data_IF_906964635422
#
_entry.id   IF_906964635422
#
_cell.length_a   1.000
_cell.length_b   1.000
_cell.length_c   1.000
_cell.angle_alpha   90.00
_cell.angle_beta   90.00
_cell.angle_gamma   90.00
#
_symmetry.space_group_name_H-M   'P 1'
#
loop_
_entity.id
_entity.type
_entity.pdbx_description
1 polymer ?
#
# COMPACT_ATOMS: atom_id res chain seq x y z
N UNK A 1 10.32 10.02 27.68
CA UNK A 1 9.54 11.48 27.74
C UNK A 1 8.23 10.69 26.67
N UNK A 2 6.75 11.25 26.83
CA UNK A 2 6.07 10.69 25.90
C UNK A 2 5.32 11.99 24.54
N UNK A 3 5.36 11.59 23.89
CA UNK A 3 5.17 12.66 22.31
C UNK A 3 3.69 13.17 22.35
N UNK A 4 2.98 14.30 21.91
CA UNK A 4 1.68 14.44 21.85
C UNK A 4 1.21 13.52 21.10
N UNK A 5 -0.26 13.12 21.38
CA UNK A 5 -1.13 12.50 19.95
C UNK A 5 -1.10 13.12 18.61
N UNK A 6 -0.69 12.30 17.87
CA UNK A 6 -0.57 12.24 16.10
C UNK A 6 -1.27 13.56 15.76
N UNK A 7 -2.54 14.02 16.31
CA UNK A 7 -3.68 14.67 15.90
C UNK A 7 -3.26 16.14 16.22
N UNK A 8 -2.68 16.22 17.27
CA UNK A 8 -2.22 17.32 17.96
C UNK A 8 -0.62 17.76 17.11
N UNK A 9 -0.07 17.16 17.08
CA UNK A 9 1.26 17.07 16.42
C UNK A 9 0.90 17.59 14.73
N UNK A 10 0.01 17.05 14.04
CA UNK A 10 -0.91 17.80 12.84
C UNK A 10 -1.39 18.64 12.92
N UNK A 11 -2.00 19.04 13.87
CA UNK A 11 -2.52 20.37 13.93
C UNK A 11 -1.39 21.67 13.97
N UNK A 12 -0.60 21.37 15.01
CA UNK A 12 0.59 22.39 15.11
C UNK A 12 1.60 22.35 14.37
N UNK A 13 1.43 20.95 12.94
CA UNK A 13 2.65 21.21 12.04
C UNK A 13 2.12 21.63 10.66
N UNK A 14 0.37 21.26 10.64
CA UNK A 14 -0.24 21.69 9.95
C UNK A 14 -0.04 21.15 8.63
N UNK A 15 -0.19 19.63 8.77
CA UNK A 15 0.08 18.45 8.62
C UNK A 15 -0.95 17.53 8.16
N UNK A 16 -1.02 16.60 7.18
CA UNK A 16 -1.85 15.57 7.65
C UNK A 16 -1.84 14.48 8.80
N UNK A 17 -2.65 13.71 9.20
CA UNK A 17 -2.34 12.54 10.40
C UNK A 17 -1.38 11.83 9.55
N UNK A 18 -1.62 11.23 8.21
CA UNK A 18 -0.85 10.42 7.65
C UNK A 18 0.59 10.93 7.60
N UNK A 19 0.91 12.03 7.47
CA UNK A 19 2.40 12.46 7.58
C UNK A 19 3.14 12.22 8.71
N UNK A 20 2.00 12.49 9.81
CA UNK A 20 2.50 12.59 10.90
C UNK A 20 3.01 10.78 11.28
N UNK A 21 1.44 10.07 11.17
CA UNK A 21 2.05 8.40 11.64
C UNK A 21 3.48 7.68 10.25
N UNK A 22 3.34 8.55 9.13
CA UNK A 22 4.48 7.92 8.79
C UNK A 22 5.82 8.48 8.90
N UNK A 23 6.12 9.80 9.69
CA UNK A 23 7.00 10.12 10.68
C UNK A 23 7.33 9.50 11.81
N UNK A 24 6.29 9.24 12.33
CA UNK A 24 6.54 8.11 13.91
C UNK A 24 7.06 7.07 13.31
N UNK A 25 6.41 5.79 12.14
CA UNK A 25 6.88 4.68 11.51
C UNK A 25 8.43 5.06 11.33
N UNK A 26 8.96 5.57 10.81
CA UNK A 26 10.27 6.19 10.10
C UNK A 26 11.32 6.25 11.61
N UNK A 27 10.59 6.74 12.35
CA UNK A 27 10.83 6.90 13.94
C UNK A 27 11.37 6.02 14.86
N UNK A 28 10.45 5.16 14.41
CA UNK A 28 10.26 3.98 15.44
C UNK A 28 11.38 2.95 14.53
N UNK A 29 11.41 2.98 13.45
CA UNK A 29 12.21 1.99 12.87
C UNK A 29 13.61 2.98 13.24
N UNK A 30 14.22 3.97 12.97
CA UNK A 30 15.55 4.20 13.13
C UNK A 30 15.46 4.05 14.96
N UNK A 31 14.55 3.97 15.74
CA UNK A 31 14.94 3.86 17.09
C UNK A 31 14.91 4.90 18.54
N UNK A 32 14.09 6.24 17.82
CA UNK A 32 13.96 7.17 18.09
C UNK A 32 13.01 7.25 19.12
N UNK A 33 11.95 6.56 18.85
CA UNK A 33 10.89 6.65 19.50
C UNK A 33 10.12 4.70 19.35
N UNK A 34 9.57 4.63 20.51
CA UNK A 34 8.91 3.45 21.11
C UNK A 34 7.03 4.13 20.40
N UNK A 35 6.28 3.10 19.80
CA UNK A 35 4.99 2.98 20.00
C UNK A 35 3.78 2.22 20.96
N UNK A 36 3.41 2.12 21.42
CA UNK A 36 2.92 1.14 22.86
C UNK A 36 1.53 1.59 22.59
N UNK A 37 1.11 0.60 22.18
CA UNK A 37 -0.79 0.41 22.47
C UNK A 37 -1.20 0.61 23.64
N UNK A 38 -2.28 1.66 23.57
CA UNK A 38 -3.01 2.11 24.72
C UNK A 38 -1.91 3.13 25.50
N UNK A 39 -0.93 3.18 25.53
CA UNK A 39 -0.17 4.37 25.89
C UNK A 39 0.59 5.21 25.40
N UNK A 40 0.63 5.43 24.05
CA UNK A 40 1.01 6.54 22.70
C UNK A 40 2.68 5.89 22.58
N UNK A 41 3.20 7.33 22.31
CA UNK A 41 4.33 7.29 21.20
C UNK A 41 5.39 7.74 22.85
N UNK A 42 5.94 6.87 23.05
CA UNK A 42 7.55 7.35 23.76
C UNK A 42 8.33 7.63 22.91
N UNK A 43 9.43 8.85 23.92
CA UNK A 43 10.81 8.97 23.06
C UNK A 43 11.75 7.92 23.35
N UNK A 44 12.32 7.17 23.23
CA UNK A 44 13.78 6.46 24.34
C UNK A 44 14.70 6.12 23.44
N UNK A 45 15.16 7.36 22.48
CA UNK A 45 16.44 7.78 22.19
C UNK A 45 16.55 9.26 21.50
N UNK A 46 17.75 9.98 21.47
CA UNK A 46 17.79 11.44 21.33
C UNK A 46 19.19 10.86 19.81
N UNK A 47 19.58 9.70 19.67
CA UNK A 47 20.58 9.17 18.47
C UNK A 47 19.98 8.13 18.29
N UNK A 48 20.46 7.82 17.09
CA UNK A 48 19.91 6.66 16.08
C UNK A 48 20.39 5.51 16.34
N UNK A 49 19.55 4.49 16.11
CA UNK A 49 20.40 2.99 15.83
C UNK A 49 21.63 3.08 14.66
N UNK A 50 22.51 2.96 15.09
CA UNK A 50 23.69 2.92 13.35
C UNK A 50 23.02 1.78 12.72
N UNK A 51 21.89 2.13 11.88
CA UNK A 51 21.88 1.24 10.76
C UNK A 51 22.85 1.00 10.36
N UNK A 52 22.83 -0.55 9.73
CA UNK A 52 24.06 -1.09 9.54
C UNK A 52 23.82 -0.85 7.89
N UNK A 53 24.79 0.02 6.90
CA UNK A 53 25.03 -0.01 5.64
C UNK A 53 23.85 -0.53 4.80
N UNK A 54 22.39 -0.06 4.87
CA UNK A 54 21.90 -0.52 4.08
C UNK A 54 22.56 -0.73 2.53
N UNK A 55 22.67 -2.00 1.75
CA UNK A 55 23.31 -2.08 0.53
C UNK A 55 23.10 -1.09 -0.87
N UNK A 56 23.19 -0.07 -1.10
CA UNK A 56 23.02 -0.04 -1.87
C UNK A 56 22.37 0.20 -3.18
N UNK A 57 21.94 -1.01 -3.39
CA UNK A 57 20.85 -1.30 -4.31
C UNK A 57 19.35 -0.92 -4.40
N UNK A 58 19.13 -0.70 -3.24
CA UNK A 58 17.80 0.01 -3.15
C UNK A 58 17.67 1.51 -3.47
N UNK A 59 16.72 1.50 -4.34
CA UNK A 59 16.68 2.82 -4.47
C UNK A 59 14.99 3.59 -3.88
N UNK A 60 14.45 2.35 -3.46
CA UNK A 60 13.04 2.66 -2.47
C UNK A 60 13.59 2.24 -1.40
N UNK A 61 14.05 1.70 -0.80
CA UNK A 61 14.03 1.47 0.53
C UNK A 61 14.05 2.81 1.90
N UNK A 62 13.84 3.62 1.15
CA UNK A 62 13.87 5.26 2.11
C UNK A 62 12.74 5.94 2.07
N UNK A 63 11.91 5.11 1.35
CA UNK A 63 10.50 6.10 1.04
C UNK A 63 8.85 5.37 2.37
N UNK A 64 8.82 6.29 2.82
CA UNK A 64 7.39 5.86 4.14
C UNK A 64 6.51 5.18 3.31
N UNK A 65 5.79 4.17 4.36
CA UNK A 65 4.70 2.93 3.47
C UNK A 65 3.83 3.62 2.82
N UNK A 66 3.22 4.97 3.38
CA UNK A 66 1.53 5.75 2.61
C UNK A 66 2.26 6.66 1.37
N UNK A 67 3.59 6.88 1.01
CA UNK A 67 4.40 7.76 0.12
C UNK A 67 3.88 6.47 -0.84
N UNK A 68 4.80 5.19 -1.02
CA UNK A 68 5.23 4.10 -1.73
C UNK A 68 3.73 4.00 -2.21
N UNK A 69 2.36 3.64 -1.66
CA UNK A 69 0.86 3.69 -1.83
C UNK A 69 0.26 4.57 -2.78
N UNK A 70 0.84 5.82 -2.20
CA UNK A 70 0.47 6.67 -3.61
C UNK A 70 0.84 6.45 -4.87
N UNK A 71 2.46 6.79 -4.68
CA UNK A 71 3.04 5.90 -6.50
C UNK A 71 2.46 4.74 -6.43
N UNK A 72 1.87 3.92 -6.41
CA UNK A 72 1.34 2.46 -6.43
C UNK A 72 -0.04 3.01 -6.98
N UNK A 73 -0.92 3.84 -6.39
CA UNK A 73 -2.02 4.35 -6.71
C UNK A 73 -2.05 4.95 -7.81
N UNK A 74 -1.81 5.77 -8.57
CA UNK A 74 -1.16 6.49 -9.46
C UNK A 74 -1.04 5.95 -10.64
N UNK A 75 -0.12 4.95 -10.27
CA UNK A 75 1.19 4.27 -11.28
C UNK A 75 0.50 2.83 -12.22
N UNK A 76 -0.15 2.37 -10.75
CA UNK A 76 -0.95 0.83 -11.03
C UNK A 76 -2.53 1.54 -11.73
N UNK A 77 -3.25 2.27 -11.37
CA UNK A 77 -4.48 2.64 -11.96
C UNK A 77 -4.46 3.00 -13.61
N UNK A 78 -3.54 3.63 -13.99
CA UNK A 78 -3.43 4.31 -15.43
C UNK A 78 -2.78 2.69 -15.85
N UNK A 79 -2.07 1.93 -15.38
CA UNK A 79 -1.77 0.52 -15.85
C UNK A 79 -2.70 0.10 -16.67
N UNK A 80 -3.83 0.34 -15.41
CA UNK A 80 -4.78 -0.95 -15.48
C UNK A 80 -6.14 -0.15 -16.34
N UNK A 81 -6.30 0.96 -16.78
CA UNK A 81 -6.58 1.92 -18.25
C UNK A 81 -6.10 1.20 -18.81
N UNK A 82 -4.76 1.96 -19.29
CA UNK A 82 -4.20 1.00 -20.21
C UNK A 82 -4.72 -0.57 -20.96
N UNK A 83 -4.08 -1.53 -19.82
CA UNK A 83 -4.15 -2.33 -19.69
C UNK A 83 -5.87 -3.41 -20.61
N UNK A 84 -7.05 -2.51 -20.08
CA UNK A 84 -8.02 -2.92 -20.84
C UNK A 84 -7.90 -2.33 -22.22
N UNK A 85 -7.02 -1.46 -22.66
CA UNK A 85 -7.64 -1.58 -24.39
C UNK A 85 -6.01 -2.89 -24.82
N UNK A 86 -5.52 -3.49 -24.32
CA UNK A 86 -4.66 -4.14 -24.46
C UNK A 86 -4.70 -5.80 -24.61
N UNK A 87 -5.43 -5.75 -23.50
CA UNK A 87 -5.68 -6.99 -22.61
C UNK A 87 -6.23 -8.55 -24.04
N UNK A 88 -5.61 -9.25 -23.52
CA UNK A 88 -5.78 -10.81 -24.74
C UNK A 88 -6.89 -11.39 -23.63
N UNK A 89 -7.57 -12.64 -24.84
CA UNK A 89 -8.54 -13.62 -23.61
C UNK A 89 -7.07 -14.67 -22.76
N UNK A 90 -5.60 -14.94 -23.08
CA UNK A 90 -4.83 -15.68 -22.29
C UNK A 90 -4.58 -14.70 -21.02
N UNK A 91 -4.41 -13.32 -21.12
CA UNK A 91 -4.37 -12.86 -19.93
C UNK A 91 -5.30 -12.56 -19.12
N UNK A 92 -6.50 -12.92 -19.56
CA UNK A 92 -7.64 -12.90 -18.73
C UNK A 92 -8.00 -14.44 -18.07
N UNK A 93 -7.69 -15.38 -18.64
CA UNK A 93 -7.45 -16.89 -18.06
C UNK A 93 -6.31 -16.58 -17.05
N UNK A 94 -5.28 -16.12 -17.23
CA UNK A 94 -4.13 -16.02 -16.39
C UNK A 94 -4.79 -15.24 -14.93
N UNK A 95 -5.38 -14.17 -15.32
CA UNK A 95 -5.79 -13.57 -13.99
C UNK A 95 -6.95 -13.96 -13.48
N UNK A 96 -8.15 -15.03 -13.98
CA UNK A 96 -8.80 -16.01 -13.32
C UNK A 96 -8.08 -16.49 -12.19
N UNK A 97 -7.02 -17.35 -13.32
CA UNK A 97 -6.33 -18.71 -12.65
C UNK A 97 -5.64 -18.22 -11.18
N UNK A 98 -5.33 -17.06 -11.43
CA UNK A 98 -3.99 -16.14 -9.87
C UNK A 98 -5.29 -15.77 -8.98
N UNK A 99 -6.76 -15.38 -9.08
CA UNK A 99 -7.98 -15.19 -8.24
C UNK A 99 -8.55 -16.35 -7.39
N UNK A 100 -8.37 -17.86 -8.49
CA UNK A 100 -9.13 -18.66 -8.05
C UNK A 100 -8.11 -19.28 -7.17
N UNK A 101 -6.68 -19.02 -7.01
CA UNK A 101 -5.44 -19.48 -6.45
C UNK A 101 -5.79 -18.57 -5.23
N UNK A 102 -5.61 -17.48 -4.84
CA UNK A 102 -6.00 -16.45 -3.73
C UNK A 102 -7.32 -16.90 -2.89
N UNK A 103 -8.29 -17.35 -3.68
CA UNK A 103 -9.47 -17.48 -2.68
C UNK A 103 -8.92 -19.40 -2.36
N UNK A 104 -7.99 -20.19 -2.75
CA UNK A 104 -8.02 -21.08 -2.56
C UNK A 104 -7.15 -20.87 -0.84
N UNK A 105 -6.53 -19.88 -0.99
CA UNK A 105 -5.56 -19.16 0.54
C UNK A 105 -6.59 -18.76 1.25
N UNK A 106 -7.71 -18.44 0.82
CA UNK A 106 -8.58 -17.38 1.89
C UNK A 106 -8.16 -15.87 1.51
N UNK A 107 -7.84 -15.72 0.60
CA UNK A 107 -7.37 -14.28 0.17
C UNK A 107 -6.42 -13.59 0.59
N UNK A 108 -5.31 -14.15 1.92
CA UNK A 108 -4.41 -14.22 2.73
C UNK A 108 -3.66 -12.77 1.98
N UNK A 109 -3.88 -11.75 2.56
CA UNK A 109 -2.86 -10.10 2.45
C UNK A 109 -1.27 -10.67 2.19
N UNK A 110 -0.81 -10.08 1.46
CA UNK A 110 0.84 -9.90 1.23
C UNK A 110 0.96 -11.72 0.88
N UNK A 111 -0.04 -12.46 -0.10
CA UNK A 111 0.27 -13.64 -0.46
C UNK A 111 0.99 -13.50 -1.90
N UNK A 112 1.52 -14.43 -2.36
CA UNK A 112 2.15 -14.11 -3.43
C UNK A 112 0.97 -13.60 -4.53
N UNK A 113 -0.22 -14.33 -4.45
CA UNK A 113 -1.40 -14.03 -5.43
C UNK A 113 -1.59 -12.57 -6.19
N UNK A 114 -1.40 -12.26 -4.32
CA UNK A 114 -2.00 -10.34 -4.19
C UNK A 114 -0.67 -10.02 -5.87
N UNK A 115 0.36 -10.10 -5.11
CA UNK A 115 1.76 -9.03 -6.26
C UNK A 115 1.64 -9.87 -7.64
N UNK A 116 1.10 -11.48 -7.94
CA UNK A 116 1.15 -12.02 -9.17
C UNK A 116 -0.10 -11.28 -9.78
N UNK A 117 -1.08 -10.94 -9.09
CA UNK A 117 -2.21 -10.14 -9.84
C UNK A 117 -1.79 -8.62 -10.27
N UNK A 118 -1.17 -8.10 -9.51
CA UNK A 118 -0.93 -6.15 -10.01
C UNK A 118 0.21 -7.06 -11.45
N UNK A 119 1.31 -7.94 -11.01
CA UNK A 119 1.76 -7.77 -12.15
C UNK A 119 1.35 -8.38 -13.52
N UNK A 120 0.14 -9.16 -13.39
CA UNK A 120 -0.26 -9.40 -14.59
C UNK A 120 -0.83 -8.52 -15.52
N UNK A 121 -1.80 -7.70 -14.35
CA UNK A 121 -2.54 -6.66 -14.65
C UNK A 121 -1.32 -5.77 -15.49
N UNK A 122 0.03 -5.47 -15.45
CA UNK A 122 0.56 -4.78 -15.98
C UNK A 122 1.28 -5.56 -17.16
N UNK A 123 1.24 -6.52 -17.38
CA UNK A 123 2.04 -7.71 -17.98
C UNK A 123 0.49 -7.71 -19.63
N UNK A 124 -0.62 -7.69 -18.89
CA UNK A 124 -1.73 -7.41 -20.02
C UNK A 124 -1.65 -5.96 -20.80
N UNK A 125 -1.00 -4.97 -20.40
CA UNK A 125 -0.68 -3.77 -21.49
C UNK A 125 0.26 -3.81 -22.75
N UNK A 126 0.67 -5.82 -22.66
CA UNK A 126 1.84 -6.04 -23.66
C UNK A 126 2.99 -5.04 -23.51
N UNK A 127 3.46 -4.37 -22.30
CA UNK A 127 4.39 -3.44 -22.23
C UNK A 127 5.15 -3.87 -21.13
N UNK A 128 6.48 -4.80 -21.21
CA UNK A 128 7.12 -5.40 -20.02
C UNK A 128 8.30 -4.70 -19.45
N UNK A 129 8.29 -3.35 -20.04
CA UNK A 129 8.68 -2.03 -18.99
C UNK A 129 7.46 -1.83 -17.65
N UNK A 130 6.38 -1.90 -18.09
CA UNK A 130 5.26 -1.29 -16.96
C UNK A 130 5.05 -2.10 -16.04
N UNK A 131 5.26 -3.69 -16.56
CA UNK A 131 5.37 -4.87 -15.65
C UNK A 131 7.00 -4.66 -14.29
N UNK A 132 7.51 -4.66 -15.61
CA UNK A 132 9.14 -4.18 -14.44
C UNK A 132 8.68 -3.32 -13.28
N UNK A 133 8.20 -1.96 -13.82
CA UNK A 133 7.88 -1.09 -12.48
C UNK A 133 7.16 -1.62 -11.24
N UNK A 134 6.13 -2.58 -11.71
CA UNK A 134 4.94 -2.93 -10.40
C UNK A 134 5.92 -3.51 -9.82
N UNK A 135 6.82 -4.89 -10.06
CA UNK A 135 6.95 -5.35 -10.08
C UNK A 135 8.57 -5.36 -9.03
N UNK A 136 9.16 -4.17 -9.01
CA UNK A 136 9.92 -3.49 -8.78
C UNK A 136 9.44 -2.86 -7.65
N UNK A 137 7.65 -2.03 -7.58
CA UNK A 137 7.85 -1.55 -6.39
C UNK A 137 7.11 -2.10 -5.32
N UNK A 138 6.43 -3.48 -5.65
CA UNK A 138 6.21 -4.78 -5.09
C UNK A 138 7.37 -5.50 -4.44
N UNK A 139 8.46 -5.34 -4.63
CA UNK A 139 9.84 -6.43 -4.18
C UNK A 139 9.95 -5.01 -3.01
N UNK A 140 10.35 -3.95 -3.33
CA UNK A 140 10.78 -2.88 -2.34
C UNK A 140 9.92 -2.86 -1.21
N UNK A 141 8.43 -3.40 -1.37
CA UNK A 141 7.79 -3.24 -0.24
C UNK A 141 8.34 -4.48 0.95
N UNK A 142 8.29 -5.13 0.03
CA UNK A 142 8.79 -6.28 1.25
C UNK A 142 9.78 -6.01 1.87
N UNK A 143 10.81 -5.44 1.05
CA UNK A 143 12.21 -5.26 1.88
C UNK A 143 11.97 -3.86 2.96
N UNK A 144 11.07 -3.39 2.72
CA UNK A 144 11.08 -2.00 3.21
C UNK A 144 11.03 -2.34 4.57
N UNK A 145 11.55 -1.38 5.59
CA UNK A 145 11.55 -1.82 7.27
C UNK A 145 10.94 -1.02 7.79
N UNK A 146 9.92 0.08 6.79
CA UNK A 146 8.66 0.76 7.61
C UNK A 146 7.69 0.46 7.42
N UNK A 147 7.74 -0.49 5.94
CA UNK A 147 6.63 -1.24 5.91
C UNK A 147 6.36 -2.83 6.22
N UNK A 148 7.55 -3.18 7.09
CA UNK A 148 7.52 -4.41 7.93
C UNK A 148 6.64 -3.55 9.45
N UNK A 149 7.75 -2.70 9.86
CA UNK A 149 6.59 -2.35 11.10
C UNK A 149 5.53 -1.70 10.82
N UNK A 150 4.91 -1.15 10.21
CA UNK A 150 3.36 -0.96 9.72
C UNK A 150 2.80 -2.23 10.14
N UNK A 151 3.16 -3.13 9.40
CA UNK A 151 2.30 -4.56 9.47
C UNK A 151 2.69 -5.48 10.87
N UNK A 152 3.43 -5.00 11.72
CA UNK A 152 3.60 -5.31 13.38
C UNK A 152 2.47 -5.01 13.83
N UNK A 153 1.75 -4.08 13.25
CA UNK A 153 0.96 -3.38 14.31
C UNK A 153 -0.84 -3.36 13.92
N UNK A 154 -0.62 -4.25 12.63
CA UNK A 154 -2.30 -4.66 12.19
C UNK A 154 -2.18 -5.99 12.46
N UNK A 155 -3.81 -6.71 13.63
CA UNK A 155 -4.06 -7.35 13.57
C UNK A 155 -4.09 -8.40 12.79
N UNK A 156 -3.64 -9.70 12.79
CA UNK A 156 -3.75 -10.73 11.41
C UNK A 156 -4.98 -11.26 11.30
N UNK A 157 -5.88 -10.94 12.32
CA UNK A 157 -7.67 -11.12 12.44
C UNK A 157 -8.49 -10.18 11.39
N UNK A 158 -7.34 -9.41 10.86
CA UNK A 158 -8.42 -8.50 9.23
C UNK A 158 -8.66 -8.80 8.06
N UNK A 159 -9.42 -9.80 8.17
CA UNK A 159 -9.22 -10.22 7.06
C UNK A 159 -10.13 -9.34 5.31
N UNK A 160 -9.25 -9.04 4.97
CA UNK A 160 -9.65 -8.29 3.91
C UNK A 160 -10.46 -8.69 3.05
N UNK A 161 -11.57 -7.99 1.97
CA UNK A 161 -11.66 -8.31 0.77
C UNK A 161 -10.99 -7.80 -0.19
N UNK A 162 -9.89 -7.91 -0.26
CA UNK A 162 -8.74 -7.40 -1.63
C UNK A 162 -9.52 -8.68 -3.00
N UNK A 163 -9.37 -9.50 -2.76
CA UNK A 163 -9.87 -10.70 -3.90
C UNK A 163 -11.42 -10.13 -4.05
N UNK A 164 -12.46 -9.54 -3.64
CA UNK A 164 -13.51 -8.71 -4.30
C UNK A 164 -13.11 -7.71 -5.13
N UNK A 165 -12.35 -7.00 -4.57
CA UNK A 165 -12.15 -5.79 -5.04
C UNK A 165 -10.76 -5.70 -6.71
N UNK A 166 -9.95 -6.27 -6.43
CA UNK A 166 -10.14 -7.46 -7.52
C UNK A 166 -10.85 -8.02 -8.31
N UNK A 167 -11.53 -8.89 -7.88
CA UNK A 167 -12.86 -9.07 -9.00
C UNK A 167 -13.60 -7.82 -9.77
N UNK A 168 -13.41 -6.70 -9.09
CA UNK A 168 -14.05 -5.64 -10.08
C UNK A 168 -12.71 -4.72 -11.09
N UNK A 169 -11.75 -4.95 -10.71
CA UNK A 169 -10.23 -4.97 -11.45
C UNK A 169 -10.53 -6.01 -12.94
N UNK A 170 -11.05 -7.06 -12.48
CA UNK A 170 -10.95 -8.10 -13.54
C UNK A 170 -11.94 -8.46 -14.36
N UNK A 171 -13.46 -7.91 -13.81
CA UNK A 171 -14.84 -7.40 -14.65
C UNK A 171 -14.33 -6.49 -15.53
N UNK A 172 -13.94 -5.13 -15.06
CA UNK A 172 -13.67 -4.25 -15.87
C UNK A 172 -12.69 -4.96 -17.13
N UNK A 173 -11.69 -5.20 -17.06
CA UNK A 173 -10.92 -5.76 -17.81
C UNK A 173 -11.43 -7.06 -18.76
N UNK A 174 -12.21 -7.47 -18.63
CA UNK A 174 -13.30 -8.50 -19.18
C UNK A 174 -14.14 -7.91 -20.15
N UNK A 175 -14.84 -6.55 -19.52
CA UNK A 175 -15.71 -6.10 -20.51
C UNK A 175 -14.80 -4.96 -21.74
N UNK A 176 -13.31 -4.61 -21.34
CA UNK A 176 -12.60 -4.17 -21.96
C UNK A 176 -12.87 -2.72 -21.68
N UNK A 177 -13.50 -2.05 -20.36
CA UNK A 177 -13.81 -0.91 -20.30
C UNK A 177 -12.26 0.24 -19.24
N UNK A 178 -12.13 0.76 -19.96
CA UNK A 178 -10.38 1.51 -19.57
C UNK A 178 -10.84 2.46 -18.16
N UNK A 179 -11.87 3.09 -18.45
CA UNK A 179 -12.31 3.80 -16.91
C UNK A 179 -12.84 2.86 -15.53
N UNK A 180 -13.35 2.06 -16.18
CA UNK A 180 -14.08 1.65 -15.03
C UNK A 180 -12.68 0.24 -14.80
N UNK A 181 -11.48 0.30 -15.06
CA UNK A 181 -10.35 -0.40 -14.98
C UNK A 181 -9.79 0.84 -13.67
N UNK A 182 -9.49 1.50 -14.29
CA UNK A 182 -8.95 2.65 -13.82
C UNK A 182 -9.28 3.08 -12.49
N UNK A 183 -10.65 3.47 -11.92
CA UNK A 183 -11.20 3.40 -10.89
C UNK A 183 -11.11 2.48 -9.85
N UNK A 184 -11.86 1.01 -10.32
CA UNK A 184 -11.20 -0.32 -9.69
C UNK A 184 -9.72 -0.59 -9.11
N UNK A 185 -8.72 -0.26 -9.78
CA UNK A 185 -7.68 -0.40 -8.90
C UNK A 185 -7.29 0.25 -8.21
N UNK A 186 -7.47 2.49 -8.76
CA UNK A 186 -7.99 3.27 -7.75
C UNK A 186 -8.39 2.52 -6.71
N UNK A 187 -9.85 2.64 -6.40
CA UNK A 187 -10.45 1.51 -5.57
C UNK A 187 -9.56 1.16 -4.54
N UNK A 188 -9.36 -0.42 -5.18
CA UNK A 188 -8.50 -1.25 -4.06
C UNK A 188 -7.40 -0.68 -3.73
N UNK A 189 -6.39 0.12 -3.79
CA UNK A 189 -5.53 0.78 -3.36
C UNK A 189 -5.59 2.00 -2.38
N UNK A 190 -6.62 2.47 -2.59
CA UNK A 190 -7.36 3.61 -1.56
C UNK A 190 -8.05 2.75 -0.63
N UNK A 191 -8.52 1.58 -0.92
CA UNK A 191 -8.83 0.70 0.74
C UNK A 191 -7.85 0.29 1.23
N UNK A 192 -6.86 -0.29 0.72
CA UNK A 192 -5.66 -0.98 1.32
C UNK A 192 -4.75 -0.14 2.42
N UNK A 193 -5.05 1.43 1.41
CA UNK A 193 -4.71 2.82 2.58
C UNK A 193 -5.54 3.12 3.86
N UNK A 194 -6.63 2.87 3.43
CA UNK A 194 -7.61 3.15 4.76
C UNK A 194 -7.36 2.17 5.68
N UNK A 195 -7.40 0.85 4.95
CA UNK A 195 -7.06 -0.04 5.86
C UNK A 195 -6.06 -0.05 6.95
N UNK A 196 -5.19 0.41 6.04
CA UNK A 196 -3.38 0.25 7.15
C UNK A 196 -3.70 1.65 7.81
N UNK A 197 -3.95 2.71 7.36
CA UNK A 197 -4.60 3.39 8.26
C UNK A 197 -5.17 3.62 9.71
N UNK A 198 -6.47 2.40 9.54
CA UNK A 198 -7.18 2.56 10.69
C UNK A 198 -6.55 1.34 11.42
N UNK A 199 -6.19 0.04 10.98
CA UNK A 199 -5.26 -0.57 11.85
C UNK A 199 -4.65 0.36 12.74
N UNK A 200 -3.67 1.00 12.38
CA UNK A 200 -2.28 1.64 12.92
C UNK A 200 -3.09 2.53 13.96
N UNK A 201 -4.52 2.86 13.86
CA UNK A 201 -4.61 4.48 14.57
C UNK A 201 -5.45 3.62 15.69
N UNK A 202 -5.28 4.34 16.80
CA UNK A 202 -6.02 4.06 18.55
C UNK A 202 -7.45 5.04 18.70
N UNK A 203 -7.31 5.91 17.65
CA UNK A 203 -9.02 7.02 17.13
C UNK A 203 -9.25 6.80 15.84
N UNK A 204 -10.90 6.11 16.26
CA UNK A 204 -12.05 6.25 15.04
C UNK A 204 -12.61 7.31 14.30
N UNK A 205 -11.78 8.26 14.23
CA UNK A 205 -12.61 9.82 13.41
C UNK A 205 -11.92 10.16 11.90
N UNK A 206 -12.16 9.03 10.72
CA UNK A 206 -11.27 9.37 9.52
C UNK A 206 -11.89 10.13 8.76
N UNK A 207 -12.38 11.16 9.18
CA UNK A 207 -12.94 12.09 7.97
C UNK A 207 -11.94 13.46 7.86
N UNK A 208 -11.29 13.32 8.39
CA UNK A 208 -10.01 14.88 7.32
C UNK A 208 -9.27 14.91 6.63
N UNK A 209 -8.44 13.62 6.44
CA UNK A 209 -7.06 13.40 5.69
C UNK A 209 -7.00 13.22 4.25
N UNK A 210 -8.68 13.39 3.68
CA UNK A 210 -8.72 13.13 1.98
C UNK A 210 -7.51 14.09 0.87
N UNK A 211 -6.56 15.33 2.16
CA UNK A 211 -6.38 16.24 1.00
C UNK A 211 -4.56 15.83 0.83
N UNK A 212 -3.69 14.84 0.98
CA UNK A 212 -2.88 14.73 0.84
C UNK A 212 -2.89 13.30 -0.61
N UNK A 213 -4.17 12.77 -0.68
CA UNK A 213 -4.36 11.89 -1.96
C UNK A 213 -5.24 12.66 -3.28
N UNK A 214 -4.49 12.73 -4.28
CA UNK A 214 -5.54 13.39 -5.57
C UNK A 214 -7.15 12.32 -5.27
N UNK A 215 -7.85 13.71 -5.52
CA UNK A 215 -9.45 13.36 -5.95
C UNK A 215 -9.20 11.89 -6.50
N UNK A 216 -10.12 11.48 -6.77
CA UNK A 216 -10.75 10.14 -7.66
C UNK A 216 -10.55 10.93 -9.37
N UNK A 217 -10.16 10.36 -10.05
CA UNK A 217 -9.39 10.52 -11.52
C UNK A 217 -11.14 10.69 -12.26
#
# INVERSE_FOLDING_TARGET
>A
DKLPAERFIADEKNVSRTVVREAIIMLEVEGYVEVRKGSGIHVVSNQPRHQQAADNNMEFANYGPFELLQARQLIESNIAEFAATQVTKQDIMKLMAIQEQARGEQCFRDSEWDLQFHIQVALATQNSALAAIVEKMWTQRSHNPYWKKLHEHIDARTVDNWCDDHDQILKALIRKDPHAAKLAMWQHLENTKIMLFNETSDDFEFNADRYLFAENP
#
